data_IF_169679271215
#
_entry.id   IF_169679271215
#
_cell.length_a   1.000
_cell.length_b   1.000
_cell.length_c   1.000
_cell.angle_alpha   90.00
_cell.angle_beta   90.00
_cell.angle_gamma   90.00
#
_symmetry.space_group_name_H-M   'P 1'
#
loop_
_entity.id
_entity.type
_entity.pdbx_description
1 polymer ?
#
# COMPACT_ATOMS: atom_id res chain seq x y z
N UNK A 1 -17.80 50.03 4.93
CA UNK A 1 -16.28 49.50 3.77
C UNK A 1 -15.25 48.81 4.68
N UNK A 2 -15.16 48.61 6.49
CA UNK A 2 -14.07 48.26 6.88
C UNK A 2 -14.51 46.33 7.02
N UNK A 3 -15.92 46.10 7.51
CA UNK A 3 -16.95 45.42 7.45
C UNK A 3 -16.85 43.97 6.13
N UNK A 4 -16.84 44.80 5.15
CA UNK A 4 -16.55 44.10 3.71
C UNK A 4 -15.01 43.53 3.47
N UNK A 5 -13.76 43.81 4.26
CA UNK A 5 -12.68 43.56 4.14
C UNK A 5 -12.25 42.98 4.93
N UNK A 6 -12.81 42.59 6.40
CA UNK A 6 -13.04 41.43 7.21
C UNK A 6 -13.65 40.02 7.04
N UNK A 7 -14.55 40.71 6.51
CA UNK A 7 -15.15 39.13 5.42
C UNK A 7 -14.79 38.25 4.60
N UNK A 8 -13.82 39.27 3.98
CA UNK A 8 -12.95 38.54 2.59
C UNK A 8 -12.12 37.87 3.59
N UNK A 9 -11.54 38.55 4.76
CA UNK A 9 -10.15 37.99 5.31
C UNK A 9 -10.78 36.31 6.17
N UNK A 10 -11.88 36.42 6.60
CA UNK A 10 -12.48 35.62 7.57
C UNK A 10 -13.01 34.33 6.64
N UNK A 11 -13.52 34.63 5.33
CA UNK A 11 -13.75 33.76 4.37
C UNK A 11 -12.33 32.51 3.79
N UNK A 12 -10.92 33.68 3.22
CA UNK A 12 -10.19 33.23 2.94
C UNK A 12 -9.45 32.01 4.40
N UNK A 13 -9.72 32.62 5.62
CA UNK A 13 -8.78 31.33 6.74
C UNK A 13 -9.81 30.73 6.95
N UNK A 14 -11.17 30.20 6.31
CA UNK A 14 -11.88 29.06 6.67
C UNK A 14 -12.01 27.83 5.35
N UNK A 15 -12.19 28.79 4.41
CA UNK A 15 -11.29 28.17 3.22
C UNK A 15 -10.33 27.45 3.35
N UNK A 16 -8.88 27.97 4.74
CA UNK A 16 -7.84 27.76 3.84
C UNK A 16 -7.71 26.42 5.69
N UNK A 17 -8.18 26.56 6.41
CA UNK A 17 -9.05 25.54 7.54
C UNK A 17 -9.35 24.11 6.94
N UNK A 18 -10.56 24.60 5.57
CA UNK A 18 -11.29 23.48 5.52
C UNK A 18 -10.13 22.41 4.35
N UNK A 19 -9.22 23.10 3.98
CA UNK A 19 -8.17 22.43 2.71
C UNK A 19 -7.22 22.06 3.82
N UNK A 20 -7.33 22.08 5.50
CA UNK A 20 -5.62 21.30 5.74
C UNK A 20 -6.60 20.65 6.37
N UNK A 21 -8.21 20.54 6.59
CA UNK A 21 -9.24 19.32 7.06
C UNK A 21 -9.06 18.33 6.51
N UNK A 22 -9.07 18.45 4.77
CA UNK A 22 -9.08 17.86 3.75
C UNK A 22 -7.80 16.92 3.52
N UNK A 23 -6.68 18.16 3.67
CA UNK A 23 -5.21 17.41 3.70
C UNK A 23 -5.01 16.20 4.42
N UNK A 24 -5.58 16.23 5.51
CA UNK A 24 -5.04 15.19 6.58
C UNK A 24 -6.44 14.01 6.24
N UNK A 25 -7.64 14.02 5.66
CA UNK A 25 -8.00 13.03 5.72
C UNK A 25 -7.78 12.08 4.62
N UNK A 26 -7.07 13.46 3.49
CA UNK A 26 -6.52 12.32 2.22
C UNK A 26 -5.09 12.01 2.49
N UNK A 27 -4.21 11.95 3.24
CA UNK A 27 -3.09 11.61 3.83
C UNK A 27 -3.70 10.28 4.75
N UNK A 28 -4.65 10.39 5.34
CA UNK A 28 -5.01 9.34 6.23
C UNK A 28 -5.99 8.01 5.45
N UNK A 29 -6.79 8.63 4.27
CA UNK A 29 -7.37 7.78 3.04
C UNK A 29 -6.10 6.91 2.59
N UNK A 30 -5.33 7.91 2.02
CA UNK A 30 -4.41 7.10 0.94
C UNK A 30 -3.41 6.15 1.64
N UNK A 31 -3.03 6.24 2.94
CA UNK A 31 -2.39 5.58 3.65
C UNK A 31 -2.68 4.33 4.12
N UNK A 32 -4.13 4.08 4.02
CA UNK A 32 -5.25 2.84 4.76
C UNK A 32 -5.65 2.50 3.19
N UNK A 33 -5.88 3.16 2.57
CA UNK A 33 -6.84 2.16 1.50
C UNK A 33 -6.66 2.19 -0.26
N UNK A 34 -5.65 3.48 -0.58
CA UNK A 34 -5.20 3.81 -2.26
C UNK A 34 -4.02 3.50 -2.61
N UNK A 35 -2.93 3.48 -1.43
CA UNK A 35 -1.25 2.69 -1.97
C UNK A 35 -1.41 1.56 -1.77
N UNK A 36 -0.99 0.58 -2.89
CA UNK A 36 -0.78 -0.19 -2.91
C UNK A 36 0.03 -1.29 -1.32
N UNK A 37 -0.22 -2.07 -1.27
CA UNK A 37 0.59 -2.84 0.27
C UNK A 37 2.34 -2.34 -0.27
N UNK A 38 2.76 -2.91 -1.09
CA UNK A 38 4.22 -2.15 -1.02
C UNK A 38 4.94 -1.13 -0.89
N UNK A 39 4.03 -0.26 -1.03
CA UNK A 39 4.38 1.17 -1.26
C UNK A 39 4.02 1.81 0.04
N UNK A 40 2.24 1.03 0.87
CA UNK A 40 2.21 2.12 2.18
C UNK A 40 3.04 1.33 2.91
N UNK A 41 3.27 0.06 3.06
CA UNK A 41 3.73 -0.95 4.16
C UNK A 41 5.40 -1.47 4.25
N UNK A 42 5.43 -1.82 2.99
CA UNK A 42 6.74 -2.46 2.38
C UNK A 42 7.67 -1.19 2.31
N UNK A 43 9.03 -1.99 2.42
CA UNK A 43 10.40 -1.70 2.30
C UNK A 43 10.50 0.03 1.82
N UNK A 44 9.67 0.51 1.60
CA UNK A 44 9.27 1.39 0.20
C UNK A 44 8.31 2.54 0.35
N UNK A 45 7.66 2.34 1.97
CA UNK A 45 6.56 2.95 2.20
C UNK A 45 6.87 4.35 2.54
N UNK A 46 7.84 4.98 2.79
CA UNK A 46 8.62 6.19 2.74
C UNK A 46 7.82 7.12 0.99
N UNK A 47 8.57 6.05 0.17
CA UNK A 47 7.97 6.62 -1.40
C UNK A 47 6.10 7.23 -1.30
N UNK A 48 5.66 6.13 -0.92
CA UNK A 48 4.19 6.57 -0.56
C UNK A 48 3.63 7.32 0.81
N UNK A 49 4.11 7.93 1.39
CA UNK A 49 4.34 9.28 2.17
C UNK A 49 4.55 10.79 1.48
N UNK A 50 5.78 10.45 1.07
CA UNK A 50 6.32 11.56 0.73
C UNK A 50 5.68 11.71 -1.01
N UNK A 51 5.43 11.29 -1.72
CA UNK A 51 4.44 11.75 -2.74
C UNK A 51 2.87 12.76 -2.15
N UNK A 52 2.05 11.93 -1.75
CA UNK A 52 1.09 12.58 -1.35
C UNK A 52 1.35 13.71 -1.01
N UNK A 53 2.19 13.73 0.37
CA UNK A 53 2.86 15.22 0.93
C UNK A 53 3.58 16.69 -0.22
N UNK A 54 4.03 15.89 -0.89
CA UNK A 54 4.56 16.91 -1.59
C UNK A 54 3.37 17.65 -2.94
N UNK A 55 3.03 16.61 -3.08
CA UNK A 55 1.75 17.23 -4.24
C UNK A 55 0.91 17.85 -3.87
N UNK A 56 0.13 17.59 -2.51
CA UNK A 56 -0.28 18.35 -1.83
C UNK A 56 -0.09 19.64 -1.25
N UNK A 57 1.00 19.93 -0.83
CA UNK A 57 2.31 21.00 -0.79
C UNK A 57 2.19 22.32 -1.53
N UNK A 58 2.55 21.43 -3.22
CA UNK A 58 2.09 22.09 -3.91
C UNK A 58 1.26 22.47 -4.84
N UNK A 59 -0.39 21.23 -4.37
CA UNK A 59 -1.57 22.15 -4.44
C UNK A 59 -1.93 23.19 -3.40
N UNK A 60 -1.64 23.22 -2.32
CA UNK A 60 -1.68 24.17 -1.37
C UNK A 60 -1.36 25.85 -2.02
N UNK A 61 0.12 25.58 -2.31
CA UNK A 61 1.18 27.14 -2.39
C UNK A 61 0.23 27.52 -3.97
N UNK A 62 -0.08 26.74 -4.84
CA UNK A 62 -1.11 26.99 -5.85
C UNK A 62 -2.65 27.82 -5.70
N UNK A 63 -2.86 27.01 -4.26
CA UNK A 63 -4.47 27.63 -3.78
C UNK A 63 -3.88 29.24 -3.31
N UNK A 64 -2.83 29.49 -2.50
CA UNK A 64 -2.32 31.00 -1.96
C UNK A 64 -2.14 31.23 -3.11
N UNK A 65 -1.50 31.35 -4.14
CA UNK A 65 -1.06 31.92 -5.27
C UNK A 65 -2.47 32.80 -5.67
N UNK A 66 -4.04 31.47 -6.16
CA UNK A 66 -4.81 31.61 -6.56
C UNK A 66 -5.84 33.16 -5.47
N UNK A 67 -5.70 32.63 -3.99
CA UNK A 67 -6.11 33.83 -3.58
C UNK A 67 -5.50 35.14 -3.68
N UNK A 68 -4.36 35.63 -3.78
CA UNK A 68 -3.53 36.75 -3.81
C UNK A 68 -3.59 37.13 -5.36
N UNK A 69 -3.63 36.45 -6.39
CA UNK A 69 -3.28 36.94 -7.52
C UNK A 69 -4.47 36.75 -8.96
N UNK A 70 -4.94 37.69 -8.87
CA UNK A 70 -6.45 37.73 -9.80
C UNK A 70 -6.48 37.45 -11.31
N UNK A 71 -5.06 37.71 -11.49
CA UNK A 71 -4.98 37.69 -13.07
C UNK A 71 -4.57 36.31 -13.54
N UNK A 72 -4.25 35.45 -12.65
CA UNK A 72 -3.68 34.18 -12.91
C UNK A 72 -4.85 32.83 -12.00
N UNK A 73 -5.52 33.48 -11.50
CA UNK A 73 -6.37 32.41 -10.26
C UNK A 73 -7.31 31.26 -11.23
N UNK A 74 -7.55 31.53 -12.12
CA UNK A 74 -8.17 30.34 -12.56
C UNK A 74 -7.09 29.11 -12.89
N UNK A 75 -5.71 29.83 -13.79
CA UNK A 75 -4.98 28.41 -13.83
C UNK A 75 -4.54 28.21 -12.74
N UNK A 76 -4.18 28.97 -11.57
CA UNK A 76 -3.94 28.06 -10.56
C UNK A 76 -4.53 27.00 -9.53
N UNK A 77 -6.30 27.49 -9.83
CA UNK A 77 -7.37 26.72 -9.47
C UNK A 77 -7.07 25.51 -10.11
N UNK A 78 -7.16 25.58 -11.64
CA UNK A 78 -7.01 23.98 -12.04
C UNK A 78 -5.78 23.50 -11.82
N UNK A 79 -4.60 24.06 -11.69
CA UNK A 79 -2.64 23.43 -11.26
C UNK A 79 -3.79 22.27 -9.76
N UNK A 80 -4.01 23.36 -8.67
CA UNK A 80 -4.08 22.45 -7.65
C UNK A 80 -5.07 21.72 -7.43
N UNK A 81 -5.94 21.81 -8.51
CA UNK A 81 -7.64 20.22 -8.24
C UNK A 81 -6.71 19.37 -9.19
N UNK A 82 -5.50 19.50 -10.15
CA UNK A 82 -5.20 18.19 -10.86
C UNK A 82 -4.36 17.82 -10.31
N UNK A 83 -3.42 18.66 -9.41
CA UNK A 83 -2.25 18.05 -8.26
C UNK A 83 -2.78 16.82 -7.30
N UNK A 84 -4.22 17.21 -6.48
CA UNK A 84 -5.07 16.18 -5.74
C UNK A 84 -5.54 15.16 -6.16
N UNK A 85 -6.12 15.17 -7.50
CA UNK A 85 -6.67 14.13 -8.57
C UNK A 85 -5.68 13.43 -8.75
N UNK A 86 -4.30 13.82 -9.50
CA UNK A 86 -3.22 12.71 -10.00
C UNK A 86 -2.50 12.18 -9.16
N UNK A 87 -2.55 12.32 -7.35
CA UNK A 87 -2.08 11.41 -6.25
C UNK A 87 -2.80 9.87 -6.90
N UNK A 88 -3.79 9.53 -6.97
CA UNK A 88 -4.27 8.40 -6.73
C UNK A 88 -3.38 7.80 -7.67
N UNK A 89 -3.60 8.35 -9.02
CA UNK A 89 -3.02 7.45 -10.22
C UNK A 89 -1.64 7.45 -9.90
N UNK A 90 -0.92 8.36 -9.27
CA UNK A 90 0.48 8.55 -9.39
C UNK A 90 0.87 6.99 -8.12
N UNK A 91 0.62 7.26 -6.96
CA UNK A 91 0.89 6.14 -6.15
C UNK A 91 0.47 4.51 -6.53
N UNK A 92 -0.74 4.65 -7.46
CA UNK A 92 -1.16 3.41 -8.02
C UNK A 92 0.64 3.13 -9.44
N UNK A 93 0.98 3.55 -9.69
CA UNK A 93 1.68 3.32 -10.80
C UNK A 93 3.28 3.44 -9.96
N UNK A 94 3.48 3.93 -9.01
CA UNK A 94 4.37 3.98 -7.57
C UNK A 94 4.61 2.77 -7.47
N UNK A 95 3.49 2.09 -6.85
CA UNK A 95 3.01 0.72 -6.35
C UNK A 95 3.69 -0.43 -7.69
N UNK A 96 3.16 -0.16 -8.45
CA UNK A 96 3.37 -1.11 -9.65
C UNK A 96 4.60 -1.26 -10.20
N UNK A 97 6.10 0.08 -9.97
CA UNK A 97 6.90 0.07 -10.09
C UNK A 97 7.88 -0.98 -8.89
N UNK A 98 7.46 -0.03 -7.88
CA UNK A 98 8.47 -1.31 -6.56
C UNK A 98 7.47 -2.43 -6.51
N UNK A 99 6.61 -3.09 -6.86
CA UNK A 99 6.37 -4.46 -7.19
C UNK A 99 7.34 -4.94 -7.95
N UNK A 100 7.13 -4.63 -9.15
CA UNK A 100 8.30 -4.91 -10.65
C UNK A 100 9.70 -4.83 -10.06
N UNK A 101 10.27 -4.29 -9.52
CA UNK A 101 11.32 -4.37 -8.87
C UNK A 101 12.09 -5.22 -7.52
N UNK A 102 11.07 -5.03 -7.13
CA UNK A 102 11.68 -5.07 -5.40
C UNK A 102 10.69 -6.83 -5.04
N UNK A 103 9.83 -6.66 -5.35
CA UNK A 103 9.09 -8.07 -4.76
C UNK A 103 7.91 -9.29 -5.98
N UNK A 104 7.98 -8.69 -7.15
CA UNK A 104 8.16 -9.75 -8.49
C UNK A 104 8.38 -10.99 -8.23
N UNK A 105 10.15 -11.19 -8.08
CA UNK A 105 10.60 -12.33 -8.53
C UNK A 105 10.61 -12.86 -6.78
N UNK A 106 10.38 -14.08 -6.75
CA UNK A 106 10.66 -14.46 -5.70
C UNK A 106 12.15 -15.07 -5.34
N UNK A 107 12.63 -15.09 -3.80
CA UNK A 107 13.91 -14.96 -3.17
C UNK A 107 13.52 -15.24 -1.82
N UNK A 108 14.07 -16.34 -1.56
CA UNK A 108 14.57 -17.35 0.13
C UNK A 108 14.38 -16.09 1.03
N UNK A 109 15.48 -15.45 0.82
CA UNK A 109 15.68 -14.68 1.65
C UNK A 109 15.09 -13.50 2.17
N UNK A 110 14.16 -12.73 0.96
CA UNK A 110 13.51 -11.92 1.35
C UNK A 110 12.36 -12.43 1.84
N UNK A 111 11.48 -13.35 1.58
CA UNK A 111 10.55 -14.03 1.67
C UNK A 111 10.65 -14.73 2.87
N UNK A 112 12.02 -15.52 3.43
CA UNK A 112 12.27 -15.19 5.08
C UNK A 112 12.17 -13.42 5.78
N UNK A 113 12.33 -12.80 5.61
CA UNK A 113 12.47 -11.38 5.94
C UNK A 113 11.17 -10.96 6.60
N UNK A 114 11.07 -10.93 7.57
CA UNK A 114 9.35 -10.66 8.48
C UNK A 114 8.94 -9.50 8.43
N UNK A 115 10.36 -8.26 8.61
CA UNK A 115 10.31 -7.04 9.04
C UNK A 115 10.14 -5.69 7.42
N UNK A 116 10.34 -6.61 6.78
CA UNK A 116 10.61 -5.50 5.68
C UNK A 116 9.46 -6.13 4.26
N UNK A 117 9.37 -7.24 4.40
CA UNK A 117 9.13 -8.13 3.11
C UNK A 117 7.80 -9.09 3.20
N UNK A 118 7.38 -9.13 4.34
CA UNK A 118 5.52 -9.72 4.21
C UNK A 118 4.57 -8.99 3.40
N UNK A 119 4.96 -7.66 3.02
CA UNK A 119 3.68 -7.15 2.62
C UNK A 119 4.31 -7.32 1.21
N UNK A 120 5.26 -7.49 0.53
CA UNK A 120 5.13 -7.96 -0.74
C UNK A 120 5.22 -9.33 -1.30
N UNK A 121 4.95 -9.84 0.03
CA UNK A 121 5.25 -12.06 -0.67
C UNK A 121 4.05 -11.96 -1.58
N UNK A 122 2.86 -11.33 -1.05
CA UNK A 122 1.79 -12.07 -1.98
C UNK A 122 2.25 -11.82 -3.68
N UNK A 123 3.01 -10.84 -3.80
CA UNK A 123 3.55 -10.66 -5.24
C UNK A 123 4.78 -11.73 -5.99
N UNK A 124 5.43 -12.28 -5.16
CA UNK A 124 6.28 -13.59 -5.65
C UNK A 124 5.25 -15.05 -5.45
N UNK A 125 4.31 -14.92 -5.21
CA UNK A 125 3.66 -16.21 -5.00
C UNK A 125 3.57 -17.11 -6.78
N UNK A 126 3.08 -15.95 -7.20
CA UNK A 126 3.27 -16.41 -8.65
C UNK A 126 4.38 -16.93 -9.62
N UNK A 127 5.45 -16.11 -9.45
CA UNK A 127 7.08 -16.95 -9.25
C UNK A 127 7.58 -17.81 -8.47
N UNK A 128 7.18 -18.06 -7.54
CA UNK A 128 7.29 -19.01 -6.44
C UNK A 128 6.60 -20.35 -6.85
N UNK A 129 5.52 -20.65 -7.50
CA UNK A 129 4.25 -21.59 -7.88
C UNK A 129 5.36 -21.89 -9.10
N UNK A 130 5.23 -20.82 -10.37
CA UNK A 130 5.66 -21.65 -11.65
C UNK A 130 7.26 -21.96 -11.37
N UNK A 131 7.84 -21.58 -10.37
CA UNK A 131 9.50 -22.12 -10.90
C UNK A 131 9.80 -23.16 -9.44
N UNK A 132 8.83 -23.65 -8.62
CA UNK A 132 9.73 -24.26 -7.51
C UNK A 132 8.16 -25.75 -7.29
N UNK A 133 7.12 -25.10 -8.14
CA UNK A 133 5.91 -26.23 -8.14
C UNK A 133 5.47 -27.07 -6.72
N UNK A 134 5.40 -26.12 -5.66
CA UNK A 134 4.76 -26.08 -4.71
C UNK A 134 3.97 -27.54 -4.25
N UNK A 135 3.03 -27.78 -5.06
CA UNK A 135 2.01 -28.79 -4.83
C UNK A 135 3.27 -30.01 -5.13
N UNK A 136 3.44 -30.97 -4.41
CA UNK A 136 3.75 -32.47 -4.96
C UNK A 136 5.10 -32.39 -3.66
N UNK A 137 5.51 -31.11 -3.68
CA UNK A 137 6.53 -31.13 -2.74
C UNK A 137 6.57 -31.76 -1.17
N UNK A 138 7.67 -31.90 -0.16
CA UNK A 138 7.09 -32.35 0.76
C UNK A 138 7.67 -31.25 1.93
N UNK A 139 6.75 -31.29 3.11
CA UNK A 139 6.65 -29.97 3.73
C UNK A 139 7.95 -29.65 4.53
N UNK A 140 9.03 -30.40 4.72
CA UNK A 140 10.29 -30.09 5.17
C UNK A 140 11.06 -29.38 4.09
N UNK A 141 10.97 -29.54 2.64
CA UNK A 141 11.71 -28.96 1.29
C UNK A 141 11.04 -27.74 1.65
N UNK A 142 9.06 -27.32 1.50
CA UNK A 142 9.31 -25.88 1.63
C UNK A 142 9.22 -25.24 2.86
N UNK A 143 9.43 -26.02 3.94
CA UNK A 143 9.86 -25.34 4.65
C UNK A 143 11.45 -24.73 4.98
N UNK A 144 12.18 -25.58 3.81
CA UNK A 144 13.65 -25.35 3.59
C UNK A 144 13.73 -23.84 3.04
N UNK A 145 12.73 -23.92 2.13
CA UNK A 145 12.65 -23.03 0.93
C UNK A 145 11.95 -21.43 1.77
N UNK A 146 11.03 -21.22 2.25
CA UNK A 146 9.96 -20.49 3.11
C UNK A 146 10.06 -20.25 4.18
N UNK A 147 10.77 -21.26 4.98
CA UNK A 147 11.13 -20.80 6.22
C UNK A 147 9.79 -21.62 7.16
N UNK A 148 10.01 -21.39 8.50
CA UNK A 148 8.71 -21.59 9.03
C UNK A 148 7.39 -21.02 8.56
N UNK A 149 6.63 -21.46 9.00
CA UNK A 149 5.08 -20.75 8.82
C UNK A 149 4.14 -20.06 9.72
N UNK A 150 3.85 -19.47 9.53
CA UNK A 150 3.28 -18.02 10.79
C UNK A 150 2.28 -19.27 11.45
N UNK A 151 1.74 -19.86 11.20
CA UNK A 151 1.00 -21.00 12.11
C UNK A 151 1.02 -22.74 10.84
N UNK A 152 1.52 -23.34 12.11
CA UNK A 152 1.80 -24.86 11.52
C UNK A 152 0.88 -25.59 12.64
N UNK A 153 -0.26 -26.19 11.97
CA UNK A 153 -1.39 -26.99 12.71
C UNK A 153 -2.43 -26.21 13.26
N UNK A 154 -2.89 -25.99 13.29
CA UNK A 154 -4.30 -25.74 13.73
C UNK A 154 -4.90 -26.73 15.13
N UNK A 155 -5.43 -26.53 16.31
CA UNK A 155 -5.99 -27.06 17.39
C UNK A 155 -7.18 -27.79 16.74
N UNK A 156 -7.86 -27.62 15.62
CA UNK A 156 -9.00 -28.71 15.13
C UNK A 156 -8.16 -29.79 14.20
N UNK A 157 -6.87 -29.78 13.98
CA UNK A 157 -6.00 -31.24 13.32
C UNK A 157 -6.25 -31.11 11.70
N UNK A 158 -6.35 -29.77 11.16
CA UNK A 158 -5.74 -29.72 10.27
C UNK A 158 -4.80 -29.44 9.29
N UNK A 159 -4.43 -30.57 8.53
CA UNK A 159 -2.95 -30.39 7.92
C UNK A 159 -2.44 -28.97 6.70
N UNK A 160 -1.94 -27.79 7.77
CA UNK A 160 -1.67 -26.64 6.99
C UNK A 160 -0.63 -26.17 7.20
N UNK A 161 0.04 -25.57 6.17
CA UNK A 161 0.82 -24.05 6.96
C UNK A 161 0.24 -23.10 6.15
N UNK A 162 0.21 -22.15 7.15
CA UNK A 162 0.27 -20.98 6.40
C UNK A 162 1.03 -19.94 6.52
N UNK A 163 1.30 -18.68 5.78
CA UNK A 163 2.38 -17.59 5.61
C UNK A 163 1.35 -16.22 5.29
N UNK A 164 1.99 -15.79 6.24
CA UNK A 164 1.58 -14.55 6.29
C UNK A 164 2.39 -13.64 4.81
N UNK A 165 1.36 -13.25 4.01
CA UNK A 165 1.95 -12.24 2.99
C UNK A 165 1.62 -11.32 2.27
N UNK A 166 0.94 -10.52 2.88
CA UNK A 166 0.52 -8.78 2.63
C UNK A 166 -0.19 -8.44 4.04
N UNK A 167 -0.46 -7.18 3.74
CA UNK A 167 -1.03 -6.46 5.16
C UNK A 167 -1.80 -6.66 6.08
N UNK A 168 -1.44 -6.71 7.32
CA UNK A 168 -2.33 -6.66 8.40
C UNK A 168 -3.03 -5.41 8.40
N UNK A 169 -4.35 -5.03 8.59
CA UNK A 169 -5.05 -4.10 8.86
C UNK A 169 -6.51 -4.95 9.07
N UNK A 170 -7.46 -3.86 8.07
CA UNK A 170 -8.68 -4.92 7.80
C UNK A 170 -8.80 -5.80 6.90
N UNK A 171 -8.03 -6.51 6.26
CA UNK A 171 -7.78 -7.29 5.51
C UNK A 171 -6.62 -8.19 5.63
N UNK A 172 -6.52 -9.42 6.33
CA UNK A 172 -5.14 -10.15 6.33
C UNK A 172 -4.87 -10.72 5.26
N UNK A 173 -3.78 -10.73 4.66
CA UNK A 173 -4.11 -12.00 3.45
C UNK A 173 -2.72 -12.61 3.42
N UNK A 174 -3.33 -14.18 3.52
CA UNK A 174 -2.59 -15.54 3.93
C UNK A 174 -2.14 -16.47 3.03
N UNK A 175 -1.30 -16.93 2.54
CA UNK A 175 -1.13 -18.23 1.81
C UNK A 175 -0.82 -19.41 2.51
N UNK A 176 -2.04 -20.30 1.89
CA UNK A 176 -2.20 -21.60 2.76
C UNK A 176 -1.59 -22.98 1.52
N UNK A 177 -0.92 -23.38 2.46
CA UNK A 177 -0.10 -25.36 2.07
C UNK A 177 -1.21 -26.20 2.50
N UNK A 178 -2.04 -26.78 2.07
CA UNK A 178 -2.62 -28.03 2.74
C UNK A 178 -2.35 -29.42 2.30
N UNK A 179 -1.45 -30.25 3.43
CA UNK A 179 -0.96 -31.33 2.64
C UNK A 179 -1.49 -32.70 3.01
N UNK A 180 -1.17 -33.86 2.49
CA UNK A 180 -1.50 -34.80 3.09
C UNK A 180 -0.94 -35.32 4.67
N UNK A 181 -1.26 -37.06 5.07
CA UNK A 181 -1.03 -37.42 5.93
C UNK A 181 0.90 -37.75 5.79
N UNK A 182 1.38 -37.78 4.56
CA UNK A 182 2.78 -38.13 4.42
C UNK A 182 3.04 -36.66 4.29
N UNK A 183 2.51 -35.77 4.60
CA UNK A 183 3.27 -34.57 4.45
C UNK A 183 3.62 -33.80 3.36
N UNK A 184 2.82 -34.38 1.96
CA UNK A 184 3.27 -33.80 0.81
C UNK A 184 2.32 -33.02 0.49
N UNK A 185 2.49 -31.70 0.02
CA UNK A 185 1.60 -30.43 -0.62
C UNK A 185 0.29 -30.64 -1.44
N UNK A 186 -1.02 -30.69 -1.24
CA UNK A 186 -1.87 -31.62 -2.26
C UNK A 186 -2.40 -29.94 -3.03
N UNK A 187 -2.49 -28.85 -2.14
CA UNK A 187 -2.96 -27.75 -2.79
C UNK A 187 -2.56 -26.42 -2.31
N UNK A 188 -2.60 -25.33 -2.74
CA UNK A 188 -2.21 -24.09 -2.27
C UNK A 188 -2.75 -22.94 -2.94
N UNK A 189 -3.36 -21.95 -2.01
CA UNK A 189 -4.43 -21.19 -2.67
C UNK A 189 -3.76 -19.73 -1.51
N UNK A 190 -4.59 -18.50 -1.71
CA UNK A 190 -4.52 -17.38 -1.48
C UNK A 190 -5.64 -17.21 -0.20
N UNK A 191 -6.16 -16.45 0.66
CA UNK A 191 -7.19 -16.54 1.42
C UNK A 191 -7.51 -14.46 1.88
N UNK A 192 -8.00 -14.02 2.26
CA UNK A 192 -8.35 -12.83 2.92
C UNK A 192 -9.48 -13.04 3.65
N UNK A 193 -8.82 -12.40 5.21
CA UNK A 193 -9.93 -12.31 6.11
C UNK A 193 -9.95 -11.43 6.98
#
# INVERSE_FOLDING_TARGET
MKKVKESNAAIKIILLTIFVILFIAVCFIDSVFLAGDAISYGKFSFIGKLIPSVMLAAAFAALCFAMFNKKKRKLCVIISAALVVFIVSILFLANTIVVNIEYKTFDSAKWKNYSNHVQGRQYMIDDLEEKHKIVGMKTYEVKDLLGKGTDETSADGSNKITYDVGVSGLWHKTYILEYDENGIITKTYTSVD
#
